data_IF_118673176617
#
_entry.id   IF_118673176617
#
_cell.length_a   1.000
_cell.length_b   1.000
_cell.length_c   1.000
_cell.angle_alpha   90.00
_cell.angle_beta   90.00
_cell.angle_gamma   90.00
#
_symmetry.space_group_name_H-M   'P 1'
#
loop_
_entity.id
_entity.type
_entity.pdbx_description
1 polymer ?
#
# COMPACT_ATOMS: atom_id res chain seq x y z
N UNK A 1 49.51 -23.35 -6.65
CA UNK A 1 48.31 -24.31 -6.54
C UNK A 1 48.01 -24.31 -4.90
N UNK A 2 47.31 -23.29 -4.58
CA UNK A 2 46.91 -23.36 -2.55
C UNK A 2 45.72 -23.21 -2.41
N UNK A 3 44.98 -24.71 -2.12
CA UNK A 3 43.32 -24.19 -2.02
C UNK A 3 43.47 -24.02 -0.20
N UNK A 4 43.16 -22.57 -0.06
CA UNK A 4 42.60 -22.32 1.33
C UNK A 4 41.09 -22.95 1.80
N UNK A 5 41.05 -24.01 2.13
CA UNK A 5 39.78 -25.14 3.10
C UNK A 5 39.33 -23.83 3.69
N UNK A 6 38.07 -23.22 3.43
CA UNK A 6 37.12 -22.84 4.16
C UNK A 6 36.28 -23.55 5.35
N UNK A 7 36.53 -23.92 6.42
CA UNK A 7 36.26 -24.55 7.11
C UNK A 7 34.43 -23.66 7.58
N UNK A 8 33.66 -24.50 7.42
CA UNK A 8 32.16 -24.56 7.33
C UNK A 8 31.46 -24.94 9.20
N UNK A 9 31.15 -23.42 9.77
CA UNK A 9 31.00 -23.43 10.99
C UNK A 9 29.24 -24.36 10.90
N UNK A 10 29.21 -25.86 11.20
CA UNK A 10 28.03 -26.22 11.05
C UNK A 10 27.12 -25.92 12.46
N UNK A 11 25.78 -25.42 12.34
CA UNK A 11 24.95 -24.89 13.28
C UNK A 11 24.33 -26.08 14.00
N UNK A 12 24.63 -26.58 15.03
CA UNK A 12 23.94 -27.68 15.99
C UNK A 12 22.57 -27.31 15.98
N UNK A 13 21.83 -28.40 15.58
CA UNK A 13 20.42 -28.53 16.33
C UNK A 13 20.09 -28.39 17.65
N UNK A 14 18.64 -27.51 17.39
CA UNK A 14 18.92 -27.50 19.38
C UNK A 14 18.12 -28.96 19.49
N UNK A 15 19.13 -29.60 20.61
CA UNK A 15 18.94 -30.63 21.31
C UNK A 15 17.46 -30.53 22.57
N UNK A 16 16.38 -31.09 21.88
CA UNK A 16 15.24 -31.32 22.74
C UNK A 16 15.13 -31.99 24.23
N UNK A 17 15.45 -30.76 25.50
CA UNK A 17 15.48 -31.59 26.61
C UNK A 17 14.79 -32.96 27.00
N UNK A 18 15.24 -33.80 27.59
CA UNK A 18 14.78 -34.74 27.70
C UNK A 18 14.12 -34.97 29.22
N UNK A 19 13.19 -34.03 29.59
CA UNK A 19 13.66 -34.07 30.99
C UNK A 19 11.84 -32.91 31.57
N UNK A 20 11.23 -33.62 31.82
CA UNK A 20 9.83 -32.69 31.95
C UNK A 20 9.45 -32.94 33.56
N UNK A 21 9.05 -31.55 33.76
CA UNK A 21 8.97 -30.24 33.72
C UNK A 21 10.56 -30.09 33.01
N UNK A 22 10.43 -28.67 32.20
CA UNK A 22 11.75 -28.27 31.83
C UNK A 22 12.15 -27.68 32.52
N UNK A 23 13.49 -27.42 33.38
CA UNK A 23 14.21 -26.02 34.39
C UNK A 23 14.07 -24.96 34.29
N UNK A 24 13.69 -24.51 35.04
CA UNK A 24 13.07 -22.78 34.65
C UNK A 24 14.42 -21.95 33.99
N UNK A 25 14.04 -21.39 33.11
CA UNK A 25 15.01 -20.41 32.20
C UNK A 25 15.89 -19.49 33.13
N UNK A 26 17.47 -19.09 32.68
CA UNK A 26 18.25 -18.68 33.13
C UNK A 26 17.92 -16.92 33.11
N UNK A 27 17.91 -16.25 34.49
CA UNK A 27 17.63 -14.92 35.03
C UNK A 27 17.78 -13.98 33.67
N UNK A 28 19.09 -14.20 33.00
CA UNK A 28 20.13 -13.60 31.62
C UNK A 28 18.99 -13.92 30.85
N UNK A 29 18.63 -14.85 30.06
CA UNK A 29 17.52 -15.61 29.57
C UNK A 29 16.55 -14.57 29.03
N UNK A 30 15.87 -14.78 30.42
CA UNK A 30 14.60 -13.45 30.49
C UNK A 30 14.61 -12.20 30.86
N UNK A 31 16.40 -11.69 31.10
CA UNK A 31 15.96 -10.51 30.82
C UNK A 31 15.89 -10.11 29.43
N UNK A 32 16.58 -11.06 28.64
CA UNK A 32 16.70 -10.70 27.33
C UNK A 32 15.91 -10.70 26.46
N UNK A 33 14.93 -11.48 26.81
CA UNK A 33 13.40 -11.86 26.40
C UNK A 33 12.72 -10.72 26.44
N UNK A 34 12.70 -10.21 27.95
CA UNK A 34 12.00 -8.67 28.42
C UNK A 34 12.62 -7.80 27.41
N UNK A 35 13.90 -7.71 27.51
CA UNK A 35 14.52 -6.90 26.74
C UNK A 35 14.21 -6.41 25.37
N UNK A 36 14.54 -7.83 24.84
CA UNK A 36 13.86 -8.13 23.40
C UNK A 36 12.25 -7.59 23.17
N UNK A 37 11.68 -8.12 23.75
CA UNK A 37 10.36 -7.65 23.66
C UNK A 37 9.91 -6.78 23.85
N UNK A 38 10.59 -5.57 24.64
CA UNK A 38 10.67 -4.21 24.90
C UNK A 38 10.77 -3.37 23.56
N UNK A 39 12.54 -3.59 23.08
CA UNK A 39 12.73 -3.35 21.69
C UNK A 39 11.98 -3.27 20.66
N UNK A 40 11.27 -4.64 20.41
CA UNK A 40 10.34 -5.07 19.30
C UNK A 40 8.64 -4.52 19.49
N UNK A 41 9.26 -3.93 20.68
CA UNK A 41 7.72 -3.36 21.07
C UNK A 41 7.52 -1.98 21.09
N UNK A 42 8.57 -1.68 21.50
CA UNK A 42 8.94 0.17 20.88
C UNK A 42 8.07 0.87 19.98
N UNK A 43 7.60 1.54 20.33
CA UNK A 43 5.93 2.75 19.51
C UNK A 43 7.33 3.46 18.05
N UNK A 44 8.68 3.47 18.18
CA UNK A 44 9.42 3.67 16.68
C UNK A 44 9.12 2.32 15.60
N UNK A 45 9.21 1.29 16.49
CA UNK A 45 8.95 0.48 15.57
C UNK A 45 7.85 0.14 14.49
N UNK A 46 6.75 0.82 14.93
CA UNK A 46 5.59 0.77 13.92
C UNK A 46 4.89 1.84 13.62
N UNK A 47 5.56 3.27 14.42
CA UNK A 47 5.40 4.11 13.67
C UNK A 47 4.95 4.07 12.28
N UNK A 48 4.04 4.18 11.59
CA UNK A 48 3.85 4.84 10.18
C UNK A 48 3.33 6.35 9.97
N UNK A 49 3.94 6.63 8.43
CA UNK A 49 3.23 7.72 8.42
C UNK A 49 2.50 7.53 6.58
N UNK A 50 2.47 8.86 6.36
CA UNK A 50 2.16 8.47 4.60
C UNK A 50 3.18 9.14 3.81
N UNK A 51 3.34 8.50 2.57
CA UNK A 51 4.16 8.86 1.45
C UNK A 51 3.58 9.61 0.87
N UNK A 52 4.62 11.10 0.28
CA UNK A 52 4.11 12.31 -0.09
C UNK A 52 3.49 11.98 -1.88
N UNK A 53 4.58 10.79 -2.56
CA UNK A 53 4.41 10.31 -3.83
C UNK A 53 3.26 9.35 -3.92
N UNK A 54 3.50 8.77 -3.02
CA UNK A 54 2.24 7.56 -3.09
C UNK A 54 1.17 7.37 -2.40
N UNK A 55 0.60 8.16 -1.61
CA UNK A 55 -0.06 8.54 -0.66
C UNK A 55 -0.39 6.72 0.54
N UNK A 56 0.78 5.95 0.07
CA UNK A 56 0.67 4.64 1.44
C UNK A 56 1.41 5.16 2.80
N UNK A 57 0.36 4.52 3.48
CA UNK A 57 1.16 4.31 4.65
C UNK A 57 2.52 3.40 4.55
N UNK A 58 3.55 4.04 5.29
CA UNK A 58 4.81 2.66 5.30
C UNK A 58 5.29 3.42 7.03
N UNK A 59 5.76 2.19 7.24
CA UNK A 59 6.61 2.53 8.49
C UNK A 59 8.12 3.65 8.61
N UNK A 60 8.24 4.38 9.73
CA UNK A 60 8.82 5.81 9.42
C UNK A 60 10.38 5.40 8.77
N UNK A 61 10.98 3.92 9.52
CA UNK A 61 11.99 3.38 9.18
C UNK A 61 12.26 2.95 7.61
N UNK A 62 11.44 3.00 7.45
CA UNK A 62 11.50 2.97 5.66
C UNK A 62 10.91 3.99 4.69
N UNK A 63 10.75 5.45 5.68
CA UNK A 63 10.47 6.54 4.58
C UNK A 63 12.14 7.45 5.00
N UNK A 64 12.07 8.22 4.11
CA UNK A 64 13.13 9.10 4.13
C UNK A 64 12.22 11.04 4.42
N UNK A 65 12.93 12.03 4.78
CA UNK A 65 12.18 13.35 4.40
C UNK A 65 12.62 13.55 3.30
N UNK A 66 11.53 14.95 2.82
CA UNK A 66 11.71 15.17 1.06
C UNK A 66 12.54 16.07 1.14
N UNK A 67 13.02 17.06 2.64
CA UNK A 67 13.85 17.72 2.84
C UNK A 67 15.32 17.56 2.04
N UNK A 68 15.76 16.15 2.81
CA UNK A 68 16.91 15.37 2.67
C UNK A 68 17.50 15.00 1.62
N UNK A 69 16.14 14.83 0.50
CA UNK A 69 16.16 13.88 -0.37
C UNK A 69 16.47 14.96 -1.73
N UNK A 70 17.97 14.89 -2.24
CA UNK A 70 17.91 15.12 -3.66
C UNK A 70 17.92 14.06 -4.74
N UNK A 71 16.58 14.39 -5.41
CA UNK A 71 16.13 14.19 -6.46
C UNK A 71 15.30 14.59 -7.54
N UNK A 72 15.21 14.50 -8.83
CA UNK A 72 14.61 14.60 -9.64
C UNK A 72 12.81 14.64 -9.81
N UNK A 73 11.98 15.35 -9.53
CA UNK A 73 10.51 15.73 -9.33
C UNK A 73 9.54 15.79 -11.16
N UNK A 74 10.45 15.90 -11.99
CA UNK A 74 9.56 16.04 -13.29
C UNK A 74 9.20 14.80 -13.56
N UNK A 75 9.37 13.30 -13.43
CA UNK A 75 8.42 12.68 -13.82
C UNK A 75 7.27 12.64 -12.97
N UNK A 76 6.73 13.21 -11.81
CA UNK A 76 5.48 13.32 -11.17
C UNK A 76 4.88 14.43 -11.57
N UNK A 77 5.39 15.35 -12.93
CA UNK A 77 4.72 16.15 -13.50
C UNK A 77 3.65 15.43 -14.35
N UNK A 78 2.15 15.89 -14.86
CA UNK A 78 1.19 15.18 -15.24
C UNK A 78 0.12 16.22 -15.45
N UNK A 79 0.12 16.82 -16.68
CA UNK A 79 -0.86 17.74 -17.19
C UNK A 79 -2.66 17.43 -16.85
N UNK A 80 -2.73 16.08 -16.86
CA UNK A 80 -4.08 15.49 -17.11
C UNK A 80 -4.53 14.94 -15.70
N UNK A 81 -3.25 14.96 -14.90
CA UNK A 81 -4.15 14.76 -13.36
C UNK A 81 -4.20 15.85 -12.49
N UNK A 82 -5.35 16.32 -12.02
CA UNK A 82 -6.35 17.22 -11.19
C UNK A 82 -5.89 16.97 -9.54
N UNK A 83 -5.30 18.40 -9.36
CA UNK A 83 -4.90 18.18 -8.01
C UNK A 83 -6.41 18.74 -6.81
N UNK A 84 -7.50 18.82 -7.31
CA UNK A 84 -8.73 19.30 -6.95
C UNK A 84 -9.77 19.13 -7.55
N UNK A 85 -11.15 19.42 -7.28
CA UNK A 85 -12.87 19.46 -7.60
C UNK A 85 -12.48 19.91 -8.67
N UNK A 86 -13.10 20.08 -9.72
CA UNK A 86 -13.84 20.88 -10.68
C UNK A 86 -15.12 21.60 -10.23
N UNK A 87 -15.53 22.71 -9.79
CA UNK A 87 -16.95 23.77 -10.36
C UNK A 87 -16.73 24.49 -11.40
N UNK A 88 -17.30 24.59 -12.16
CA UNK A 88 -17.64 25.11 -13.15
C UNK A 88 -17.67 26.73 -12.72
N UNK A 89 -17.27 27.47 -12.22
CA UNK A 89 -17.27 28.43 -11.84
C UNK A 89 -15.68 28.86 -11.97
N UNK A 90 -14.65 27.69 -11.38
CA UNK A 90 -13.24 28.03 -11.55
C UNK A 90 -12.56 27.73 -12.75
N UNK A 91 -13.17 27.35 -13.68
CA UNK A 91 -12.44 27.42 -15.38
C UNK A 91 -11.28 28.44 -15.61
N UNK A 92 -11.38 29.53 -14.84
CA UNK A 92 -10.68 31.13 -14.99
C UNK A 92 -9.02 30.54 -14.41
N UNK A 93 -8.28 29.76 -14.87
CA UNK A 93 -7.06 30.52 -14.64
C UNK A 93 -5.85 29.71 -13.64
N UNK A 94 -5.74 28.89 -13.97
CA UNK A 94 -4.43 27.66 -13.43
C UNK A 94 -3.90 27.30 -13.87
N UNK A 95 -3.45 27.82 -15.34
CA UNK A 95 -2.52 26.53 -16.07
C UNK A 95 -1.24 26.06 -15.48
N UNK A 96 -0.80 26.97 -13.95
CA UNK A 96 0.33 26.99 -13.44
C UNK A 96 0.32 25.50 -12.59
N UNK A 97 -0.89 24.85 -12.33
CA UNK A 97 -1.18 23.80 -11.61
C UNK A 97 -0.64 22.59 -12.66
N UNK A 98 -0.68 22.45 -14.05
CA UNK A 98 -0.29 21.75 -14.78
C UNK A 98 1.12 21.47 -14.80
N UNK A 99 1.83 22.41 -14.57
CA UNK A 99 3.46 22.20 -14.62
C UNK A 99 4.07 21.89 -13.40
N UNK A 100 3.37 21.83 -11.95
CA UNK A 100 4.00 21.10 -11.13
C UNK A 100 3.80 19.61 -10.56
N UNK A 101 4.88 19.13 -9.78
CA UNK A 101 4.72 17.94 -9.58
C UNK A 101 3.59 17.91 -8.59
N UNK A 102 3.38 16.23 -8.72
CA UNK A 102 2.04 15.71 -7.86
C UNK A 102 2.48 15.53 -6.50
N UNK A 103 2.38 15.83 -5.47
CA UNK A 103 2.69 15.84 -4.57
C UNK A 103 1.85 15.49 -3.29
N UNK A 104 1.02 15.10 -2.13
CA UNK A 104 0.21 14.99 -0.85
C UNK A 104 1.19 16.32 -0.01
N UNK A 105 0.32 17.48 0.28
CA UNK A 105 0.68 18.41 0.55
C UNK A 105 0.54 18.05 2.51
N UNK A 106 0.25 17.33 2.56
CA UNK A 106 0.15 16.74 4.12
C UNK A 106 1.19 16.09 4.52
N UNK A 107 1.99 15.39 3.65
CA UNK A 107 2.67 14.91 4.01
C UNK A 107 4.40 14.88 4.09
N UNK A 108 5.14 14.84 4.88
CA UNK A 108 6.30 15.24 4.75
C UNK A 108 7.92 14.15 4.32
N UNK A 109 7.16 13.07 4.12
CA UNK A 109 7.88 11.70 3.57
C UNK A 109 7.95 11.04 2.31
N UNK A 110 9.20 10.57 1.61
CA UNK A 110 9.19 9.81 1.08
C UNK A 110 9.60 8.57 1.36
N UNK A 111 8.49 7.42 0.62
CA UNK A 111 8.99 5.94 0.87
C UNK A 111 10.12 6.12 -0.11
N UNK A 112 10.92 4.50 0.55
CA UNK A 112 12.27 3.79 -0.25
C UNK A 112 11.90 3.44 -1.78
N UNK A 113 10.94 2.66 -2.22
CA UNK A 113 10.10 2.21 -3.05
C UNK A 113 9.92 3.78 -4.14
N UNK A 114 9.11 4.53 -4.05
CA UNK A 114 9.11 5.83 -4.77
C UNK A 114 10.17 6.47 -5.14
N UNK A 115 11.26 6.60 -4.11
CA UNK A 115 12.43 7.13 -4.06
C UNK A 115 13.66 6.37 -5.33
N UNK A 116 13.43 5.07 -5.24
CA UNK A 116 14.28 4.31 -6.22
C UNK A 116 13.85 4.03 -7.88
N UNK A 117 12.71 4.36 -7.37
CA UNK A 117 11.64 4.59 -8.94
C UNK A 117 12.28 6.13 -9.47
N UNK A 118 11.78 7.47 -8.60
CA UNK A 118 12.59 8.78 -9.11
C UNK A 118 13.85 8.47 -9.14
N UNK A 119 14.79 7.75 -8.75
CA UNK A 119 16.28 7.96 -8.98
C UNK A 119 15.98 7.40 -10.39
N UNK A 120 15.36 6.38 -11.03
CA UNK A 120 15.99 6.46 -12.31
C UNK A 120 15.25 6.98 -13.28
N UNK A 121 14.73 8.00 -13.03
CA UNK A 121 14.07 9.24 -13.96
C UNK A 121 12.87 8.70 -14.43
N UNK A 122 12.12 7.31 -13.44
CA UNK A 122 10.64 7.06 -14.08
C UNK A 122 9.72 7.24 -12.98
N UNK A 123 8.40 7.63 -13.41
CA UNK A 123 7.00 7.45 -12.22
C UNK A 123 6.73 6.77 -11.44
N UNK A 124 6.53 6.45 -10.23
CA UNK A 124 6.22 5.11 -9.78
C UNK A 124 4.95 4.84 -9.68
N UNK A 125 4.69 3.63 -10.00
CA UNK A 125 3.34 3.17 -10.57
C UNK A 125 1.98 3.41 -9.81
N UNK A 126 2.26 3.33 -8.23
CA UNK A 126 1.40 4.01 -7.60
C UNK A 126 1.76 5.16 -6.96
N UNK A 127 2.12 6.41 -7.73
CA UNK A 127 1.93 7.65 -7.60
C UNK A 127 0.71 8.61 -7.78
N UNK A 128 0.44 9.51 -6.95
CA UNK A 128 -0.35 10.12 -7.43
C UNK A 128 -0.75 10.66 -8.88
N UNK A 129 0.67 10.92 -9.31
CA UNK A 129 0.50 10.87 -10.99
C UNK A 129 0.10 10.45 -11.72
N UNK A 130 -0.15 9.25 -11.40
CA UNK A 130 -0.71 8.15 -12.42
C UNK A 130 -2.69 8.29 -11.56
N UNK A 131 -3.17 9.58 -11.85
CA UNK A 131 -4.91 10.11 -11.77
C UNK A 131 -5.46 9.17 -10.04
N UNK A 132 -4.06 9.09 -9.30
CA UNK A 132 -5.00 8.70 -8.01
C UNK A 132 -5.34 9.64 -7.27
N UNK A 133 -6.43 9.58 -6.38
CA UNK A 133 -6.75 10.43 -5.90
C UNK A 133 -5.94 11.58 -5.07
N UNK A 134 -5.67 12.51 -4.75
CA UNK A 134 -4.69 13.39 -3.64
C UNK A 134 -5.65 14.20 -3.00
N UNK A 135 -5.09 13.98 -1.77
CA UNK A 135 -5.39 15.18 -0.62
C UNK A 135 -6.94 13.78 0.01
N UNK A 136 -7.71 14.96 1.11
CA UNK A 136 -8.76 14.10 1.47
C UNK A 136 -9.88 14.06 0.72
N UNK A 137 -10.15 12.97 1.05
CA UNK A 137 -11.22 11.97 0.31
C UNK A 137 -12.52 13.02 0.54
N UNK A 138 -13.57 13.49 -0.59
CA UNK A 138 -14.26 14.19 -0.12
C UNK A 138 -15.08 13.89 0.32
N UNK A 139 -16.11 14.47 1.38
CA UNK A 139 -17.17 13.86 2.22
C UNK A 139 -18.31 12.96 1.67
N UNK A 140 -18.63 13.22 0.18
CA UNK A 140 -19.70 12.73 -0.66
C UNK A 140 -19.04 11.31 -1.02
N UNK A 141 -17.65 11.09 -0.90
CA UNK A 141 -17.19 10.13 -1.29
C UNK A 141 -16.32 8.88 0.57
N UNK A 142 -16.66 9.75 1.36
CA UNK A 142 -16.38 9.18 2.61
C UNK A 142 -17.54 7.85 2.91
N UNK A 143 -16.96 6.83 3.61
CA UNK A 143 -17.94 6.08 4.24
C UNK A 143 -18.74 5.29 2.97
N UNK A 144 -18.43 5.44 1.96
CA UNK A 144 -19.49 4.18 1.01
C UNK A 144 -19.62 3.22 1.16
N UNK A 145 -21.18 2.68 1.30
CA UNK A 145 -21.54 1.69 1.22
C UNK A 145 -20.59 0.79 0.25
N UNK A 146 -20.56 -1.23 0.61
CA UNK A 146 -20.51 -1.58 -0.57
C UNK A 146 -20.85 -1.71 -1.89
N UNK A 147 -22.32 -1.16 -2.23
CA UNK A 147 -23.00 -1.06 -3.01
C UNK A 147 -22.64 -0.01 -4.16
N UNK A 148 -22.15 1.36 -3.18
CA UNK A 148 -21.86 2.69 -3.72
C UNK A 148 -20.69 2.65 -4.32
N UNK A 149 -19.80 1.84 -3.33
CA UNK A 149 -18.12 1.64 -3.76
C UNK A 149 -18.42 0.88 -5.45
N UNK A 150 -19.05 -0.20 -5.60
CA UNK A 150 -19.35 -0.99 -6.68
C UNK A 150 -20.17 0.36 -7.62
N UNK A 151 -21.20 1.14 -7.17
CA UNK A 151 -21.22 2.16 -8.31
C UNK A 151 -19.82 2.97 -8.92
N UNK A 152 -19.21 3.84 -8.40
CA UNK A 152 -18.45 4.44 -8.45
C UNK A 152 -16.94 3.74 -9.00
N UNK A 153 -16.96 2.39 -8.82
CA UNK A 153 -15.50 2.16 -9.11
C UNK A 153 -15.21 2.10 -11.03
N UNK A 154 -14.54 2.29 -11.17
CA UNK A 154 -14.13 2.39 -12.88
C UNK A 154 -13.99 1.08 -13.43
N UNK A 155 -13.48 0.20 -13.02
CA UNK A 155 -13.95 -1.37 -13.47
C UNK A 155 -15.12 -1.95 -12.47
N UNK A 156 -15.80 -2.45 -13.15
CA UNK A 156 -17.01 -3.37 -12.24
C UNK A 156 -16.62 -5.06 -12.95
N UNK A 157 -16.35 -5.33 -11.39
CA UNK A 157 -16.62 -6.97 -11.93
C UNK A 157 -18.00 -7.51 -11.75
N UNK A 158 -18.66 -7.98 -12.78
CA UNK A 158 -20.23 -8.72 -12.81
C UNK A 158 -20.26 -9.84 -12.01
N UNK A 159 -20.19 -9.75 -10.72
CA UNK A 159 -20.77 -11.45 -9.90
C UNK A 159 -21.63 -11.52 -9.91
N UNK A 160 -21.92 -12.60 -10.35
CA UNK A 160 -23.51 -13.00 -10.41
C UNK A 160 -23.50 -14.18 -8.75
N UNK A 161 -24.35 -13.79 -7.75
CA UNK A 161 -24.65 -14.54 -6.88
C UNK A 161 -26.21 -14.86 -7.09
N UNK A 162 -26.05 -16.25 -6.84
CA UNK A 162 -27.63 -17.05 -6.98
C UNK A 162 -27.33 -17.96 -6.14
N UNK A 163 -28.77 -17.67 -5.24
CA UNK A 163 -28.99 -18.06 -4.06
C UNK A 163 -29.95 -19.58 -4.72
N UNK A 164 -29.51 -20.69 -4.59
CA UNK A 164 -30.23 -22.11 -4.44
C UNK A 164 -31.10 -22.43 -3.61
N UNK A 165 -32.43 -22.57 -3.35
CA UNK A 165 -33.16 -23.45 -2.30
C UNK A 165 -33.40 -24.98 -3.20
N UNK A 166 -33.07 -25.72 -2.44
CA UNK A 166 -32.92 -26.78 -2.88
C UNK A 166 -33.82 -27.93 -1.92
N UNK A 167 -35.23 -28.12 -2.62
CA UNK A 167 -35.52 -29.03 -2.26
C UNK A 167 -35.81 -30.42 -3.06
N UNK A 168 -35.25 -30.62 -4.34
CA UNK A 168 -35.86 -31.33 -5.01
C UNK A 168 -34.44 -31.79 -5.74
N UNK A 169 -34.35 -32.72 -6.50
CA UNK A 169 -33.49 -33.88 -7.13
C UNK A 169 -32.51 -33.06 -7.97
N UNK A 170 -32.76 -31.93 -8.99
CA UNK A 170 -32.37 -30.86 -9.63
C UNK A 170 -32.02 -29.53 -9.01
N UNK A 171 -30.97 -28.53 -9.42
CA UNK A 171 -31.06 -27.41 -8.73
C UNK A 171 -31.24 -26.47 -9.29
N UNK A 172 -32.21 -25.86 -9.51
CA UNK A 172 -33.13 -24.51 -10.21
C UNK A 172 -32.44 -23.60 -9.00
N UNK A 173 -32.68 -21.91 -10.11
CA UNK A 173 -32.35 -20.97 -9.49
C UNK A 173 -33.16 -19.82 -10.48
N UNK A 174 -33.53 -18.87 -10.24
CA UNK A 174 -33.87 -17.69 -11.31
C UNK A 174 -32.71 -16.91 -10.65
N UNK A 175 -32.17 -15.83 -12.17
CA UNK A 175 -31.28 -15.28 -12.19
C UNK A 175 -31.64 -13.70 -13.09
N UNK A 176 -31.76 -13.13 -12.12
CA UNK A 176 -32.33 -11.09 -12.84
C UNK A 176 -30.72 -10.69 -12.63
N UNK A 177 -30.66 -10.42 -14.25
CA UNK A 177 -28.98 -9.77 -14.34
C UNK A 177 -29.14 -8.29 -15.46
N UNK A 178 -29.31 -7.33 -14.34
CA UNK A 178 -29.21 -6.09 -15.51
C UNK A 178 -27.91 -5.97 -16.21
N UNK A 179 -28.09 -5.22 -17.18
CA UNK A 179 -26.68 -5.00 -18.30
C UNK A 179 -25.90 -3.80 -17.41
N UNK A 180 -24.75 -3.91 -16.97
CA UNK A 180 -24.39 -2.34 -16.05
C UNK A 180 -23.52 -2.13 -17.39
N UNK A 181 -23.50 -1.00 -17.92
CA UNK A 181 -22.94 -0.31 -18.74
C UNK A 181 -21.34 0.30 -18.45
N UNK A 182 -20.58 -1.21 -18.95
CA UNK A 182 -19.32 -1.08 -18.09
C UNK A 182 -18.49 -1.18 -19.74
N UNK A 183 -17.28 0.19 -19.93
CA UNK A 183 -16.34 0.10 -20.34
C UNK A 183 -15.75 -1.13 -20.76
N UNK A 184 -15.48 -1.88 -21.56
CA UNK A 184 -14.97 -2.84 -21.85
C UNK A 184 -13.41 -2.41 -21.98
N UNK A 185 -12.62 -2.95 -20.83
CA UNK A 185 -11.41 -2.48 -20.62
C UNK A 185 -10.22 -3.44 -21.41
N UNK A 186 -10.74 -4.72 -21.09
CA UNK A 186 -9.69 -5.47 -22.30
C UNK A 186 -9.55 -5.58 -23.37
N UNK A 187 -9.05 -5.69 -24.42
CA UNK A 187 -8.65 -5.31 -26.21
C UNK A 187 -8.43 -7.14 -26.07
N UNK A 188 -9.38 -8.23 -26.12
CA UNK A 188 -9.24 -9.68 -26.82
C UNK A 188 -8.57 -9.15 -28.13
#
# INVERSE_FOLDING_TARGET
KEKLIKKNKTMKSPTIPSVFPPHPASDNLIHRIIAGFCNDTDPSQFQEAGCAVCGQLTLLTKLKSLDEVKVSYEPLINPLARKKEINSQDESNDDNFLNSPILDPDCSHMCVSCLSTLKKGKRPIKSLANFLWIGRVPPVLQDLTYAEKMLIARVRHNRCLVRVSSERAKMIANAIMFTNPTVKVYKT
#
